data_IF_287285006581
#
_entry.id   IF_287285006581
#
_cell.length_a   1.000
_cell.length_b   1.000
_cell.length_c   1.000
_cell.angle_alpha   90.00
_cell.angle_beta   90.00
_cell.angle_gamma   90.00
#
_symmetry.space_group_name_H-M   'P 1'
#
loop_
_entity.id
_entity.type
_entity.pdbx_description
1 polymer ?
#
# COMPACT_ATOMS: atom_id res chain seq x y z
N UNK A 1 21.25 2.89 -25.79
CA UNK A 1 20.91 1.05 -24.95
C UNK A 1 19.93 0.61 -24.92
N UNK A 2 19.29 0.02 -26.10
CA UNK A 2 18.29 -0.92 -26.72
C UNK A 2 17.71 -2.38 -25.67
N UNK A 3 16.78 -2.05 -24.68
CA UNK A 3 17.11 -3.32 -23.76
C UNK A 3 16.76 -4.73 -25.07
N UNK A 4 16.67 -5.67 -24.85
CA UNK A 4 16.22 -6.79 -25.81
C UNK A 4 15.18 -6.86 -24.96
N UNK A 5 13.71 -7.22 -26.05
CA UNK A 5 12.38 -7.08 -25.40
C UNK A 5 12.19 -8.50 -24.42
N UNK A 6 13.00 -9.56 -24.85
CA UNK A 6 12.32 -11.09 -24.11
C UNK A 6 13.10 -10.95 -22.67
N UNK A 7 14.59 -10.35 -22.99
CA UNK A 7 15.36 -10.18 -21.27
C UNK A 7 13.97 -9.20 -19.90
N UNK A 8 13.86 -7.81 -21.15
CA UNK A 8 12.98 -6.87 -20.79
C UNK A 8 11.86 -7.77 -20.10
N UNK A 9 11.08 -8.50 -20.64
CA UNK A 9 9.10 -9.38 -20.53
C UNK A 9 10.10 -10.19 -19.35
N UNK A 10 11.00 -11.46 -19.25
CA UNK A 10 11.47 -11.92 -18.34
C UNK A 10 11.81 -11.25 -17.05
N UNK A 11 12.65 -10.29 -16.79
CA UNK A 11 12.91 -9.31 -15.37
C UNK A 11 11.71 -8.65 -15.26
N UNK A 12 11.09 -8.34 -15.91
CA UNK A 12 9.87 -7.67 -15.54
C UNK A 12 8.85 -8.71 -15.07
N UNK A 13 8.43 -9.91 -15.06
CA UNK A 13 7.65 -10.77 -14.80
C UNK A 13 8.36 -11.11 -13.64
N UNK A 14 9.44 -11.78 -13.77
CA UNK A 14 10.30 -11.89 -11.91
C UNK A 14 9.90 -10.67 -11.12
N UNK A 15 10.19 -9.62 -11.53
CA UNK A 15 9.63 -8.16 -10.62
C UNK A 15 8.30 -8.54 -9.79
N UNK A 16 7.41 -8.90 -11.17
CA UNK A 16 5.77 -8.57 -10.52
C UNK A 16 5.99 -9.77 -9.79
N UNK A 17 6.37 -10.85 -9.87
CA UNK A 17 6.35 -12.03 -8.76
C UNK A 17 7.33 -11.39 -7.61
N UNK A 18 7.84 -11.66 -7.59
CA UNK A 18 8.77 -10.65 -5.87
C UNK A 18 7.66 -9.68 -5.08
N UNK A 19 7.10 -9.02 -6.06
CA UNK A 19 6.18 -7.87 -5.52
C UNK A 19 5.37 -8.34 -5.06
N UNK A 20 4.55 -9.32 -5.59
CA UNK A 20 3.32 -9.88 -5.21
C UNK A 20 3.62 -11.31 -4.17
N UNK A 21 4.63 -11.43 -3.72
CA UNK A 21 4.77 -12.32 -2.59
C UNK A 21 5.35 -11.38 -1.32
N UNK A 22 6.58 -9.91 -1.96
CA UNK A 22 6.22 -9.23 -1.23
C UNK A 22 4.76 -8.32 -0.27
N UNK A 23 3.52 -8.47 -0.87
CA UNK A 23 2.47 -7.70 -1.04
C UNK A 23 1.49 -9.36 -0.05
N UNK A 24 1.91 -10.16 -0.08
CA UNK A 24 1.13 -11.23 0.37
C UNK A 24 1.53 -11.63 1.81
N UNK A 25 0.79 -11.63 3.25
CA UNK A 25 0.84 -11.46 4.58
C UNK A 25 1.07 -12.62 4.72
N UNK A 26 0.76 -13.97 3.78
CA UNK A 26 1.13 -15.18 4.47
C UNK A 26 2.29 -15.48 3.43
N UNK A 27 2.48 -16.98 3.09
CA UNK A 27 3.15 -17.68 2.22
C UNK A 27 1.92 -18.39 1.65
N UNK A 28 2.04 -18.61 0.54
CA UNK A 28 1.09 -18.83 -0.97
C UNK A 28 1.60 -21.13 -0.44
N UNK A 29 0.05 -21.48 0.05
CA UNK A 29 0.08 -22.58 0.36
C UNK A 29 -0.23 -23.74 -1.23
N UNK A 30 0.79 -23.97 -1.68
CA UNK A 30 1.00 -24.52 -3.19
C UNK A 30 0.70 -25.99 -3.09
N UNK A 31 0.17 -26.74 -2.25
CA UNK A 31 0.31 -28.14 -1.26
C UNK A 31 -1.37 -28.47 -2.09
N UNK A 32 -1.80 -30.10 -1.80
CA UNK A 32 -2.70 -30.80 -1.65
C UNK A 32 -3.80 -31.07 -3.15
N UNK A 33 -4.47 -31.74 -2.81
CA UNK A 33 -5.14 -31.90 -4.37
C UNK A 33 -5.75 -31.02 -5.16
N UNK A 34 -5.18 -30.99 -6.56
CA UNK A 34 -5.40 -29.46 -7.61
C UNK A 34 -6.39 -29.27 -7.99
N UNK A 35 -7.82 -30.69 -7.84
CA UNK A 35 -8.90 -30.90 -8.26
C UNK A 35 -10.11 -30.31 -6.88
N UNK A 36 -9.27 -30.45 -5.62
CA UNK A 36 -10.32 -30.29 -4.80
C UNK A 36 -10.57 -28.67 -5.16
N UNK A 37 -11.97 -29.03 -4.43
CA UNK A 37 -12.92 -27.50 -4.97
C UNK A 37 -12.33 -26.78 -2.99
N UNK A 38 -12.29 -25.64 -3.39
CA UNK A 38 -12.37 -25.17 -2.07
C UNK A 38 -12.95 -23.52 -2.16
N UNK A 39 -13.21 -23.44 -0.65
CA UNK A 39 -13.74 -22.25 -0.51
C UNK A 39 -13.46 -20.81 0.07
N UNK A 40 -13.92 -19.92 0.20
CA UNK A 40 -12.94 -18.63 0.23
C UNK A 40 -11.79 -18.84 1.33
N UNK A 41 -12.24 -19.34 2.40
CA UNK A 41 -11.22 -19.33 3.37
C UNK A 41 -10.10 -20.47 3.29
N UNK A 42 -10.33 -21.40 2.27
CA UNK A 42 -9.02 -22.30 2.45
C UNK A 42 -8.44 -21.74 0.59
N UNK A 43 -9.15 -20.96 -0.27
CA UNK A 43 -8.70 -19.89 -0.69
C UNK A 43 -7.65 -18.86 -0.58
N UNK A 44 -8.25 -18.46 0.32
CA UNK A 44 -7.19 -17.28 1.23
C UNK A 44 -6.01 -18.13 1.07
N UNK A 45 -6.15 -18.85 1.85
CA UNK A 45 -4.54 -19.72 2.28
C UNK A 45 -3.52 -20.03 1.40
N UNK A 46 -4.25 -21.08 -0.04
CA UNK A 46 -3.58 -20.63 -1.26
C UNK A 46 -3.14 -19.61 -1.67
N UNK A 47 -3.76 -18.55 -1.70
CA UNK A 47 -3.38 -17.28 -2.57
C UNK A 47 -2.48 -16.74 -1.71
N UNK A 48 -2.14 -16.90 -0.06
CA UNK A 48 -1.05 -16.37 1.07
C UNK A 48 -1.72 -15.19 1.24
N UNK A 49 -3.10 -15.32 1.25
CA UNK A 49 -3.74 -13.62 1.93
C UNK A 49 -3.89 -13.85 3.72
N UNK A 50 -4.40 -12.88 4.23
CA UNK A 50 -4.00 -13.08 6.03
C UNK A 50 -5.49 -13.69 5.97
N UNK A 51 -6.62 -13.27 5.43
CA UNK A 51 -8.10 -13.87 5.62
C UNK A 51 -8.70 -14.28 4.64
N UNK A 52 -9.74 -14.64 4.80
CA UNK A 52 -11.18 -14.88 4.24
C UNK A 52 -11.69 -13.76 3.22
N UNK A 53 -11.67 -12.67 3.87
CA UNK A 53 -12.04 -11.36 3.92
C UNK A 53 -11.38 -10.51 2.21
N UNK A 54 -9.95 -10.76 2.15
CA UNK A 54 -10.19 -10.64 0.88
C UNK A 54 -10.26 -11.14 -0.05
N UNK A 55 -10.45 -12.56 -0.09
CA UNK A 55 -11.18 -13.16 -1.89
C UNK A 55 -12.53 -12.98 -1.35
N UNK A 56 -13.31 -12.92 -0.30
CA UNK A 56 -14.89 -12.25 -0.47
C UNK A 56 -14.91 -10.46 -1.40
N UNK A 57 -14.30 -9.85 -0.27
CA UNK A 57 -13.77 -8.72 -1.76
C UNK A 57 -13.23 -9.03 -3.09
N UNK A 58 -12.76 -9.36 -2.96
CA UNK A 58 -12.49 -10.13 -4.62
C UNK A 58 -13.43 -11.04 -5.58
N UNK A 59 -14.78 -11.58 -5.12
CA UNK A 59 -15.49 -11.81 -5.42
C UNK A 59 -16.71 -10.87 -5.84
N UNK A 60 -16.79 -9.86 -5.47
CA UNK A 60 -17.57 -8.44 -5.24
C UNK A 60 -16.34 -8.05 -6.48
N UNK A 61 -15.11 -7.61 -6.15
CA UNK A 61 -14.57 -6.67 -6.88
C UNK A 61 -13.09 -6.95 -7.49
N UNK A 62 -13.79 -8.01 -8.68
CA UNK A 62 -11.77 -9.21 -8.77
C UNK A 62 -11.19 -7.70 -9.20
N UNK A 63 -10.16 -8.21 -8.69
CA UNK A 63 -8.49 -7.97 -9.61
C UNK A 63 -8.64 -8.22 -10.71
N UNK A 64 -7.57 -7.81 -11.63
CA UNK A 64 -7.24 -8.14 -12.88
C UNK A 64 -6.33 -10.00 -12.65
N UNK A 65 -7.28 -10.49 -13.82
CA UNK A 65 -6.81 -12.15 -13.27
C UNK A 65 -7.29 -12.42 -12.24
N UNK A 66 -8.42 -12.30 -11.66
CA UNK A 66 -8.45 -13.09 -10.30
C UNK A 66 -9.65 -14.19 -11.10
N UNK A 67 -9.55 -15.36 -11.01
CA UNK A 67 -10.40 -16.78 -11.09
C UNK A 67 -11.87 -16.93 -11.09
N UNK A 68 -12.78 -16.96 -12.19
CA UNK A 68 -14.15 -17.11 -11.68
C UNK A 68 -14.05 -18.62 -11.16
N UNK A 69 -15.21 -18.78 -10.11
CA UNK A 69 -15.54 -19.60 -9.01
C UNK A 69 -15.79 -20.96 -10.16
N UNK A 70 -15.27 -21.74 -10.39
CA UNK A 70 -16.19 -23.40 -10.52
C UNK A 70 -17.43 -23.85 -9.96
N UNK A 71 -17.74 -23.30 -9.04
CA UNK A 71 -18.73 -23.75 -8.13
C UNK A 71 -19.00 -23.20 -6.93
N UNK A 72 -20.42 -23.19 -6.66
CA UNK A 72 -21.18 -21.97 -5.56
C UNK A 72 -21.85 -23.15 -4.74
N UNK A 73 -21.73 -23.33 -3.39
CA UNK A 73 -22.54 -23.48 -2.52
C UNK A 73 -23.38 -23.24 -2.33
N UNK A 74 -24.91 -23.46 -2.10
CA UNK A 74 -26.04 -22.92 -1.95
C UNK A 74 -26.42 -23.16 -0.43
N UNK A 75 -26.69 -22.17 0.29
CA UNK A 75 -27.15 -21.76 1.59
C UNK A 75 -28.36 -20.85 0.99
N UNK A 76 -29.10 -20.92 2.34
CA UNK A 76 -30.66 -20.40 2.43
C UNK A 76 -30.64 -18.92 2.41
N UNK A 77 -29.46 -18.41 2.72
CA UNK A 77 -29.42 -16.60 2.68
C UNK A 77 -27.87 -16.20 1.74
N UNK A 78 -27.37 -17.13 1.43
CA UNK A 78 -26.19 -17.21 0.54
C UNK A 78 -25.53 -17.92 -0.09
N UNK A 79 -24.71 -17.47 -1.52
CA UNK A 79 -24.44 -18.72 -2.27
C UNK A 79 -22.57 -18.25 -1.57
N UNK A 80 -22.05 -19.22 -1.44
CA UNK A 80 -20.30 -19.61 -1.23
C UNK A 80 -19.43 -19.59 -2.29
N UNK A 81 -18.91 -18.96 -3.15
CA UNK A 81 -17.99 -19.52 -4.16
C UNK A 81 -17.10 -20.80 -3.82
N UNK A 82 -16.80 -21.37 -4.68
CA UNK A 82 -15.73 -22.83 -4.84
C UNK A 82 -14.79 -22.64 -5.87
N UNK A 83 -13.83 -23.08 -5.98
CA UNK A 83 -12.65 -23.23 -6.92
C UNK A 83 -11.91 -24.06 -6.91
N UNK A 84 -11.17 -24.63 -8.39
CA UNK A 84 -10.80 -25.57 -8.03
C UNK A 84 -9.36 -25.10 -7.23
N UNK A 85 -8.50 -25.92 -6.75
CA UNK A 85 -7.26 -25.65 -6.37
C UNK A 85 -5.99 -25.27 -7.23
N UNK A 86 -6.10 -25.57 -8.00
CA UNK A 86 -4.76 -25.52 -9.14
C UNK A 86 -5.32 -24.09 -9.79
N UNK A 87 -6.69 -23.68 -9.90
CA UNK A 87 -6.74 -22.48 -10.57
C UNK A 87 -6.18 -21.31 -9.86
N UNK A 88 -5.94 -21.49 -9.06
CA UNK A 88 -5.19 -20.45 -7.83
C UNK A 88 -4.29 -20.36 -7.63
N UNK A 89 -3.52 -21.69 -7.95
CA UNK A 89 -2.03 -21.94 -8.16
C UNK A 89 -1.89 -21.05 -9.62
N UNK A 90 -2.95 -21.38 -10.26
CA UNK A 90 -2.50 -20.42 -11.85
C UNK A 90 -2.85 -18.83 -11.08
N UNK A 91 -3.44 -18.43 -10.71
CA UNK A 91 -3.41 -16.96 -10.65
C UNK A 91 -1.88 -16.68 -9.74
N UNK A 92 -1.60 -17.35 -8.63
CA UNK A 92 -0.77 -17.05 -7.51
C UNK A 92 0.80 -17.16 -8.50
N UNK A 93 0.95 -17.80 -9.89
CA UNK A 93 2.13 -18.03 -10.12
C UNK A 93 2.19 -17.19 -11.55
N UNK A 94 0.86 -16.30 -11.88
CA UNK A 94 0.73 -15.26 -12.92
C UNK A 94 0.08 -13.56 -12.50
N UNK A 95 0.09 -13.70 -11.24
CA UNK A 95 -0.45 -12.25 -10.70
C UNK A 95 0.68 -11.20 -10.49
N UNK A 96 0.42 -10.09 -10.99
CA UNK A 96 1.09 -9.23 -10.89
C UNK A 96 1.04 -8.50 -9.65
N UNK A 97 0.84 -8.70 -8.77
CA UNK A 97 0.68 -8.10 -7.61
C UNK A 97 -0.15 -8.80 -6.35
N UNK A 98 -0.41 -8.01 -4.86
CA UNK A 98 -1.66 -7.90 -4.48
C UNK A 98 -2.78 -7.31 -5.59
N UNK A 99 -3.92 -7.80 -5.41
CA UNK A 99 -4.50 -7.33 -6.81
C UNK A 99 -5.42 -5.72 -6.61
N UNK A 100 -5.35 -5.11 -5.51
CA UNK A 100 -5.34 -3.84 -5.30
C UNK A 100 -4.37 -3.67 -4.12
N UNK A 101 -3.25 -3.68 -4.88
CA UNK A 101 -1.81 -3.38 -3.87
C UNK A 101 -1.90 -1.55 -4.69
N UNK A 102 -2.75 -0.78 -4.63
CA UNK A 102 -2.48 0.58 -4.20
C UNK A 102 -2.82 1.19 -3.51
N UNK A 103 -3.29 0.45 -2.11
CA UNK A 103 -3.50 1.12 -0.79
C UNK A 103 -2.50 2.31 -0.39
N UNK A 104 -3.04 3.84 0.01
CA UNK A 104 -2.34 4.16 0.50
C UNK A 104 -1.31 3.90 1.49
N UNK A 105 0.22 3.96 1.52
CA UNK A 105 1.19 3.68 2.61
C UNK A 105 0.97 3.86 3.60
N UNK A 106 0.29 3.03 4.97
CA UNK A 106 0.16 3.41 6.13
C UNK A 106 1.52 4.43 6.50
N UNK A 107 0.37 5.45 6.75
CA UNK A 107 1.38 6.84 7.59
C UNK A 107 2.60 6.07 8.55
N UNK A 108 3.60 7.15 8.97
CA UNK A 108 4.66 7.35 9.35
C UNK A 108 3.45 6.47 11.22
N UNK A 109 3.52 5.30 11.99
CA UNK A 109 3.42 5.20 12.83
C UNK A 109 3.77 6.05 14.30
N UNK A 110 3.10 6.53 15.38
CA UNK A 110 4.06 7.10 16.00
C UNK A 110 4.53 8.16 16.30
N UNK A 111 3.80 9.06 15.74
CA UNK A 111 4.02 10.92 15.46
C UNK A 111 2.26 11.21 16.18
N UNK A 112 2.81 12.10 17.42
CA UNK A 112 1.64 12.74 17.78
C UNK A 112 1.07 13.71 16.96
N UNK A 113 1.93 14.28 16.19
CA UNK A 113 1.36 15.24 15.10
C UNK A 113 1.93 15.35 13.93
N UNK A 114 2.06 16.05 13.04
CA UNK A 114 2.88 16.40 11.72
C UNK A 114 4.28 16.70 11.89
N UNK A 115 5.40 16.28 10.93
CA UNK A 115 6.49 16.59 11.32
C UNK A 115 7.24 16.43 12.45
N UNK A 116 6.83 15.75 13.33
CA UNK A 116 7.31 15.72 14.84
C UNK A 116 9.34 14.87 14.79
N UNK A 117 9.75 15.45 15.25
CA UNK A 117 11.28 15.47 15.38
C UNK A 117 11.95 15.71 14.00
N UNK A 118 11.44 16.23 12.66
CA UNK A 118 11.95 16.81 12.00
C UNK A 118 12.64 18.12 12.12
N UNK A 119 13.78 18.44 11.54
CA UNK A 119 14.24 19.95 11.91
C UNK A 119 13.92 21.16 11.53
N UNK A 120 13.32 20.70 10.44
CA UNK A 120 12.37 21.89 9.98
C UNK A 120 11.19 22.38 11.13
N UNK A 121 10.53 21.33 11.60
CA UNK A 121 9.91 21.97 12.67
C UNK A 121 10.65 23.31 13.41
N UNK A 122 11.57 22.39 14.41
CA UNK A 122 12.11 23.16 15.45
C UNK A 122 12.70 24.42 14.47
N UNK A 123 12.99 24.80 13.48
CA UNK A 123 13.28 26.08 12.49
C UNK A 123 12.10 26.76 12.55
N UNK A 124 10.82 25.99 12.08
CA UNK A 124 9.63 26.83 11.89
C UNK A 124 9.37 27.70 13.45
N UNK A 125 9.32 26.53 14.34
CA UNK A 125 9.15 27.19 15.71
C UNK A 125 10.47 28.19 15.90
N UNK A 126 11.17 28.51 16.06
CA UNK A 126 12.03 29.67 16.51
C UNK A 126 11.94 30.44 15.31
N UNK A 127 11.63 30.50 13.93
CA UNK A 127 11.03 32.00 13.57
C UNK A 127 9.58 32.18 13.93
N UNK A 128 8.58 31.59 14.21
CA UNK A 128 7.61 31.93 15.19
C UNK A 128 7.93 32.17 16.13
N UNK A 129 8.49 32.14 17.31
CA UNK A 129 9.03 32.72 18.47
C UNK A 129 9.80 34.19 18.09
N UNK A 130 10.83 33.98 16.85
CA UNK A 130 11.56 35.41 16.74
C UNK A 130 10.54 36.68 16.34
N UNK A 131 9.18 36.03 15.70
CA UNK A 131 8.53 36.79 15.05
C UNK A 131 6.83 36.34 15.02
N UNK A 132 6.39 36.81 15.86
CA UNK A 132 5.02 36.04 16.74
C UNK A 132 4.28 36.31 15.88
N UNK A 133 3.82 38.16 15.06
CA UNK A 133 3.05 38.67 14.06
C UNK A 133 3.17 38.15 12.60
N UNK A 134 4.57 37.42 12.25
CA UNK A 134 4.58 37.57 10.72
C UNK A 134 3.45 36.29 10.13
N UNK A 135 3.22 36.49 8.96
CA UNK A 135 2.92 35.63 8.04
C UNK A 135 3.08 34.96 7.74
N UNK A 136 3.04 33.45 7.24
CA UNK A 136 3.49 31.97 6.42
C UNK A 136 4.40 33.01 5.35
N UNK A 137 3.43 34.10 4.26
CA UNK A 137 4.41 34.84 3.36
C UNK A 137 5.66 35.07 3.95
N UNK A 138 5.81 35.53 4.73
CA UNK A 138 7.09 36.49 5.06
C UNK A 138 8.05 35.54 5.94
N UNK A 139 7.11 34.48 6.54
CA UNK A 139 8.76 33.60 7.00
C UNK A 139 9.16 32.29 6.09
N UNK A 140 8.20 32.08 4.96
CA UNK A 140 8.96 30.76 3.85
C UNK A 140 9.50 31.23 3.06
N UNK A 141 10.47 32.12 2.82
CA UNK A 141 11.25 33.57 2.23
C UNK A 141 12.63 32.70 2.87
N UNK A 142 12.22 32.88 4.34
CA UNK A 142 13.34 33.37 5.33
C UNK A 142 13.84 31.87 5.36
N UNK A 143 13.20 30.99 5.50
CA UNK A 143 12.95 29.71 5.91
C UNK A 143 13.64 28.92 4.75
N UNK A 144 13.86 29.56 3.46
CA UNK A 144 13.84 28.69 2.41
C UNK A 144 15.55 28.70 1.75
N UNK A 145 15.67 29.96 2.31
CA UNK A 145 17.17 30.55 2.50
C UNK A 145 18.05 29.54 3.24
N UNK A 146 17.68 29.71 4.73
CA UNK A 146 18.17 28.74 5.86
C UNK A 146 18.30 27.08 5.48
N UNK A 147 17.68 26.74 4.62
CA UNK A 147 17.82 25.39 4.19
C UNK A 147 18.38 24.78 2.98
N UNK A 148 19.37 23.87 2.83
CA UNK A 148 19.70 23.17 1.49
C UNK A 148 18.94 22.74 0.39
N UNK A 149 17.69 22.44 1.06
CA UNK A 149 16.69 21.35 0.24
C UNK A 149 15.23 22.50 0.49
N UNK A 150 15.28 22.37 -1.10
CA UNK A 150 14.48 23.58 -1.22
C UNK A 150 12.78 22.49 -1.06
N UNK A 151 12.26 23.09 0.33
CA UNK A 151 10.85 22.71 0.16
C UNK A 151 9.94 23.63 -0.63
N UNK A 152 9.00 23.08 -0.78
CA UNK A 152 7.70 23.34 -1.90
C UNK A 152 7.08 24.38 -0.58
N UNK A 153 6.30 25.83 -1.19
CA UNK A 153 5.54 26.23 -0.38
C UNK A 153 4.29 26.38 0.28
N UNK A 154 4.16 24.64 -0.17
CA UNK A 154 2.48 24.10 0.21
C UNK A 154 3.23 23.08 1.46
N UNK A 155 4.79 22.60 1.41
CA UNK A 155 5.06 21.78 2.55
C UNK A 155 5.63 22.75 3.99
N UNK A 156 5.75 23.92 3.61
CA UNK A 156 6.19 24.98 4.96
C UNK A 156 5.55 25.21 5.55
N UNK A 157 3.82 25.84 4.32
CA UNK A 157 2.89 26.44 5.24
C UNK A 157 2.23 25.06 5.84
N UNK A 158 2.29 23.38 5.63
CA UNK A 158 1.89 22.74 6.72
C UNK A 158 2.83 22.51 7.74
N UNK A 159 4.47 22.56 7.86
CA UNK A 159 5.38 22.88 9.04
C UNK A 159 4.71 23.98 9.57
N UNK A 160 4.91 25.04 9.15
CA UNK A 160 4.23 26.69 10.19
C UNK A 160 2.82 26.25 10.51
N UNK A 161 1.99 25.62 10.29
CA UNK A 161 0.78 25.32 10.97
C UNK A 161 1.27 24.17 11.77
N UNK A 162 1.36 23.36 11.82
CA UNK A 162 1.77 22.36 12.68
C UNK A 162 2.94 22.83 13.88
N UNK A 163 3.87 23.65 13.85
CA UNK A 163 4.61 24.40 14.52
C UNK A 163 3.61 25.72 15.41
N UNK A 164 2.51 26.15 14.77
CA UNK A 164 1.87 26.87 15.74
C UNK A 164 0.52 26.08 16.92
N UNK A 165 -0.08 24.76 15.95
CA UNK A 165 -0.53 24.25 16.68
C UNK A 165 0.07 23.40 17.86
N UNK A 166 1.08 23.00 17.62
CA UNK A 166 2.05 22.31 18.76
C UNK A 166 3.33 23.18 18.81
N UNK A 167 3.12 24.03 20.17
CA UNK A 167 4.81 24.94 20.30
C UNK A 167 5.08 24.28 21.39
N UNK A 168 6.55 24.04 21.59
CA UNK A 168 7.54 23.16 22.40
C UNK A 168 6.98 23.85 23.49
N UNK A 169 6.80 23.43 24.41
CA UNK A 169 6.37 23.78 26.03
C UNK A 169 7.77 24.50 26.79
#
# INVERSE_FOLDING_TARGET
>A
MHWDGGVWAKWHHELQRQRAAANTTNPPKLDGDPEEMVGPAEAAKVCGFADSATVSHYVKNPPEAWPTPDNWDEFPTRRRPKWKRWRLWKYVAERKGRGHAGGRPQGRRGLAYPYQGDEWLTLARQAIAANPGATNAELIPQLQEQTEKTYSRPTWNLILKSAREHPEE
#
